data_IF_141639942362
#
_entry.id   IF_141639942362
#
_cell.length_a   1.000
_cell.length_b   1.000
_cell.length_c   1.000
_cell.angle_alpha   90.00
_cell.angle_beta   90.00
_cell.angle_gamma   90.00
#
_symmetry.space_group_name_H-M   'P 1'
#
loop_
_entity.id
_entity.type
_entity.pdbx_description
1 polymer ?
#
# COMPACT_ATOMS: atom_id res chain seq x y z
N UNK A 1 -8.61 -15.13 -14.46
CA UNK A 1 -7.49 -14.75 -13.62
C UNK A 1 -7.55 -13.40 -12.52
N UNK A 2 -6.72 -13.38 -11.60
CA UNK A 2 -7.31 -12.99 -10.30
C UNK A 2 -5.44 -11.32 -10.64
N UNK A 3 -5.93 -10.37 -10.35
CA UNK A 3 -5.39 -9.22 -10.33
C UNK A 3 -4.89 -8.81 -8.94
N UNK A 4 -3.62 -8.46 -8.42
CA UNK A 4 -3.24 -7.29 -7.76
C UNK A 4 -3.14 -6.32 -8.11
N UNK A 5 -4.68 -5.16 -7.42
CA UNK A 5 -4.84 -3.74 -7.96
C UNK A 5 -4.40 -2.93 -6.46
N UNK A 6 -3.02 -2.23 -7.03
CA UNK A 6 -2.83 -0.96 -5.58
C UNK A 6 -3.53 0.27 -6.22
N UNK A 7 -3.99 0.93 -5.18
CA UNK A 7 -3.85 2.64 -5.64
C UNK A 7 -3.75 3.58 -4.35
N UNK A 8 -3.05 4.67 -4.81
CA UNK A 8 -2.62 5.42 -3.41
C UNK A 8 -3.58 6.54 -4.00
N UNK A 9 -3.44 7.35 -3.04
CA UNK A 9 -3.83 9.31 -3.28
C UNK A 9 -2.68 10.14 -3.23
N UNK A 10 -2.46 10.72 -3.76
CA UNK A 10 -1.59 11.53 -3.81
C UNK A 10 -1.84 12.73 -3.13
N UNK A 11 -1.32 13.91 -2.01
CA UNK A 11 -1.43 15.11 -2.12
C UNK A 11 -1.50 15.84 -0.68
N UNK A 12 -1.24 14.42 -0.27
CA UNK A 12 -0.96 15.41 1.89
C UNK A 12 0.28 15.64 1.86
N UNK A 13 0.62 15.87 3.39
CA UNK A 13 1.52 16.44 3.14
C UNK A 13 3.05 15.65 3.46
N UNK A 14 2.43 13.51 3.37
CA UNK A 14 3.80 12.76 3.65
C UNK A 14 3.52 11.99 1.92
N UNK A 15 2.62 12.66 1.21
CA UNK A 15 2.36 11.82 -0.21
C UNK A 15 2.40 12.62 -1.32
N UNK A 16 4.04 13.57 -1.29
CA UNK A 16 4.19 14.66 -2.68
C UNK A 16 4.87 14.32 -3.42
N UNK A 17 5.82 13.41 -2.77
CA UNK A 17 7.32 13.23 -3.40
C UNK A 17 7.27 11.43 -3.88
N UNK A 18 8.20 11.14 -5.28
CA UNK A 18 8.31 9.72 -5.48
C UNK A 18 9.01 9.02 -3.79
N UNK A 19 9.17 9.63 -3.33
CA UNK A 19 10.06 8.88 -2.02
C UNK A 19 8.96 8.40 -1.14
N UNK A 20 8.14 9.50 -1.10
CA UNK A 20 6.83 9.14 -0.47
C UNK A 20 6.38 8.13 -0.58
N UNK A 21 5.58 7.79 -2.14
CA UNK A 21 5.35 6.76 -2.40
C UNK A 21 6.46 5.08 -2.05
N UNK A 22 7.27 5.59 -2.72
CA UNK A 22 8.21 4.59 -1.80
C UNK A 22 8.22 3.94 -0.53
N UNK A 23 8.21 4.96 0.39
CA UNK A 23 8.09 4.67 1.82
C UNK A 23 6.54 3.75 1.96
N UNK A 24 4.88 3.93 1.39
CA UNK A 24 4.04 3.61 1.67
C UNK A 24 4.42 2.68 0.71
N UNK A 25 4.97 2.05 -0.23
CA UNK A 25 5.23 0.84 -0.74
C UNK A 25 5.95 -0.31 -0.21
N UNK A 26 7.00 0.28 0.29
CA UNK A 26 8.28 -0.78 1.58
C UNK A 26 6.93 -1.48 2.39
N UNK A 27 5.79 -0.57 3.25
CA UNK A 27 5.11 -0.68 4.15
C UNK A 27 4.12 -1.76 3.50
N UNK A 28 3.64 -1.94 2.39
CA UNK A 28 3.08 -3.27 2.00
C UNK A 28 3.51 -3.65 1.59
N UNK A 29 4.98 -3.59 1.22
CA UNK A 29 5.72 -5.10 1.00
C UNK A 29 6.45 -5.61 1.96
N UNK A 30 6.34 -5.19 3.08
CA UNK A 30 6.45 -5.81 4.61
C UNK A 30 5.27 -6.55 5.07
N UNK A 31 3.89 -6.02 4.59
CA UNK A 31 2.80 -6.43 5.33
C UNK A 31 2.66 -7.58 4.22
N UNK A 32 2.92 -7.94 3.10
CA UNK A 32 2.73 -9.07 2.02
C UNK A 32 3.74 -10.36 2.62
N UNK A 33 4.87 -10.16 2.81
CA UNK A 33 6.02 -10.92 3.48
C UNK A 33 6.02 -11.67 4.59
N UNK A 34 5.04 -10.63 5.35
CA UNK A 34 4.70 -11.15 6.91
C UNK A 34 3.72 -12.71 6.29
N UNK A 35 2.56 -12.64 5.68
CA UNK A 35 1.88 -13.34 5.36
C UNK A 35 2.15 -14.06 4.02
N UNK A 36 2.98 -14.40 3.28
CA UNK A 36 3.62 -15.13 2.33
C UNK A 36 2.64 -15.92 1.58
N UNK A 37 2.06 -16.95 2.31
CA UNK A 37 1.13 -17.62 1.83
C UNK A 37 -0.82 -17.65 1.34
N UNK A 38 -0.69 -15.95 1.95
CA UNK A 38 -2.36 -15.66 2.02
C UNK A 38 -2.18 -14.32 1.01
N UNK A 39 -2.98 -14.26 -0.30
CA UNK A 39 -3.63 -13.47 -1.24
C UNK A 39 -4.94 -13.13 -1.13
N UNK A 40 -5.71 -12.57 0.14
CA UNK A 40 -7.39 -12.72 -0.68
C UNK A 40 -7.82 -11.54 -0.47
N UNK A 41 -8.00 -10.79 0.69
CA UNK A 41 -9.17 -9.70 0.94
C UNK A 41 -8.16 -8.10 0.31
N UNK A 42 -7.10 -7.94 0.54
CA UNK A 42 -6.43 -6.96 0.51
C UNK A 42 -5.98 -5.91 1.80
N UNK A 43 -5.93 -4.87 1.72
CA UNK A 43 -5.63 -3.97 3.09
C UNK A 43 -5.28 -2.82 2.71
N UNK A 44 -5.35 -1.71 4.10
CA UNK A 44 -4.72 -0.22 3.52
C UNK A 44 -3.66 0.16 3.21
N UNK A 45 -3.22 0.88 2.75
CA UNK A 45 -1.63 1.07 2.62
C UNK A 45 -1.27 2.96 3.51
N UNK A 46 -1.04 2.89 4.36
CA UNK A 46 -0.34 4.15 5.10
C UNK A 46 1.26 4.63 4.82
N UNK A 47 0.83 6.12 5.00
CA UNK A 47 1.92 7.01 4.84
C UNK A 47 2.91 6.74 6.37
N UNK A 48 4.10 7.37 6.41
CA UNK A 48 4.67 7.61 7.41
C UNK A 48 4.43 8.08 8.63
N UNK A 49 2.94 8.90 8.57
CA UNK A 49 2.49 9.57 9.26
C UNK A 49 1.19 8.54 10.29
N UNK A 50 0.83 7.43 9.68
CA UNK A 50 -0.19 6.70 10.29
C UNK A 50 -1.46 7.03 9.01
N UNK A 51 -1.45 7.79 8.45
CA UNK A 51 -2.88 8.38 7.68
C UNK A 51 -3.14 7.57 6.41
N UNK A 52 -4.04 6.75 6.21
CA UNK A 52 -4.48 5.66 5.32
C UNK A 52 -4.67 6.89 3.73
N UNK A 53 -3.98 6.13 2.98
CA UNK A 53 -3.26 7.02 1.79
C UNK A 53 -4.09 6.02 0.60
N UNK A 54 -4.32 4.82 0.61
CA UNK A 54 -4.63 3.91 -0.22
C UNK A 54 -5.06 2.61 0.37
N UNK A 55 -5.35 1.95 -0.68
CA UNK A 55 -5.64 0.35 -0.60
C UNK A 55 -4.93 -0.48 -1.74
N UNK A 56 -4.84 -1.50 -1.38
CA UNK A 56 -4.57 -3.12 -2.28
C UNK A 56 -5.74 -3.97 -2.73
N UNK A 57 -5.78 -4.72 -3.33
CA UNK A 57 -6.85 -5.82 -3.47
C UNK A 57 -7.12 -6.78 -4.35
N UNK A 58 -7.26 -8.14 -4.28
CA UNK A 58 -6.91 -9.20 -5.38
C UNK A 58 -8.43 -9.42 -5.80
N UNK A 59 -8.43 -9.10 -7.38
CA UNK A 59 -9.46 -9.19 -7.78
C UNK A 59 -9.49 -9.69 -9.12
#
# INVERSE_FOLDING_TARGET
MTQFILKITLGNEAMQAPYDIANSLENTIRTLRLYPDEIDQGHVIKDINGNTVGSWSVK
#
